data_IF_047699241644
#
_entry.id   IF_047699241644
#
_cell.length_a   1.000
_cell.length_b   1.000
_cell.length_c   1.000
_cell.angle_alpha   90.00
_cell.angle_beta   90.00
_cell.angle_gamma   90.00
#
_symmetry.space_group_name_H-M   'P 1'
#
loop_
_entity.id
_entity.type
_entity.pdbx_description
1 polymer ?
#
# COMPACT_ATOMS: atom_id res chain seq x y z
N UNK A 1 -33.90 -12.14 -14.32
CA UNK A 1 -33.04 -11.71 -14.37
C UNK A 1 -32.86 -11.76 -12.87
N UNK A 2 -31.57 -12.79 -13.00
CA UNK A 2 -30.84 -13.56 -11.88
C UNK A 2 -30.26 -12.66 -11.01
N UNK A 3 -30.84 -12.41 -9.90
CA UNK A 3 -29.76 -11.45 -8.67
C UNK A 3 -28.16 -12.52 -8.23
N UNK A 4 -27.43 -12.19 -8.62
CA UNK A 4 -26.49 -12.38 -8.44
C UNK A 4 -26.30 -13.06 -6.67
N UNK A 5 -25.86 -13.88 -5.96
CA UNK A 5 -25.84 -14.58 -5.28
C UNK A 5 -24.64 -13.19 -4.27
N UNK A 6 -25.34 -12.79 -3.14
CA UNK A 6 -24.99 -11.79 -2.45
C UNK A 6 -23.48 -12.44 -1.61
N UNK A 7 -22.47 -12.83 -2.27
CA UNK A 7 -21.95 -13.43 -1.58
C UNK A 7 -20.94 -13.14 -1.02
N UNK A 8 -20.78 -12.48 -0.32
CA UNK A 8 -19.61 -11.42 -0.12
C UNK A 8 -20.14 -10.95 1.28
N UNK A 9 -21.01 -11.24 2.43
CA UNK A 9 -20.39 -10.72 3.71
C UNK A 9 -19.50 -11.20 4.43
N UNK A 10 -18.68 -12.16 3.85
CA UNK A 10 -17.74 -12.76 4.87
C UNK A 10 -16.28 -12.20 4.98
N UNK A 11 -15.96 -10.76 4.16
CA UNK A 11 -14.26 -10.80 4.20
C UNK A 11 -14.49 -9.38 4.85
N UNK A 12 -15.42 -8.83 5.15
CA UNK A 12 -15.75 -7.97 5.81
C UNK A 12 -16.37 -7.80 7.46
N UNK A 13 -15.60 -7.73 8.48
CA UNK A 13 -16.32 -7.44 9.76
C UNK A 13 -16.09 -5.92 10.29
N UNK A 14 -16.96 -5.42 10.88
CA UNK A 14 -16.78 -3.65 11.18
C UNK A 14 -15.39 -3.79 12.11
N UNK A 15 -14.79 -4.12 12.84
CA UNK A 15 -13.46 -4.12 13.26
C UNK A 15 -12.49 -4.04 11.76
N UNK A 16 -12.20 -4.80 11.27
CA UNK A 16 -11.76 -5.31 10.27
C UNK A 16 -11.64 -3.96 9.11
N UNK A 17 -12.85 -3.02 8.97
CA UNK A 17 -13.23 -2.12 8.19
C UNK A 17 -12.60 -0.70 8.57
N UNK A 18 -12.67 -0.77 9.68
CA UNK A 18 -12.03 0.17 10.79
C UNK A 18 -10.85 0.29 10.25
N UNK A 19 -10.17 -0.95 10.90
CA UNK A 19 -8.84 -1.08 10.67
C UNK A 19 -8.19 -0.43 9.18
N UNK A 20 -8.92 -0.80 8.40
CA UNK A 20 -8.05 -0.73 6.98
C UNK A 20 -8.25 0.90 6.67
N UNK A 21 -9.49 1.23 6.91
CA UNK A 21 -9.91 2.53 6.87
C UNK A 21 -8.68 3.13 7.51
N UNK A 22 -8.53 3.16 8.99
CA UNK A 22 -7.49 4.05 9.47
C UNK A 22 -6.31 3.70 8.93
N UNK A 23 -5.93 2.53 8.73
CA UNK A 23 -4.32 2.03 8.02
C UNK A 23 -4.40 3.15 6.52
N UNK A 24 -5.31 2.58 5.90
CA UNK A 24 -5.20 3.64 4.25
C UNK A 24 -5.52 4.53 4.26
N UNK A 25 -6.42 5.59 5.26
CA UNK A 25 -5.91 6.82 5.78
C UNK A 25 -4.64 7.70 6.00
N UNK A 26 -4.03 6.94 6.58
CA UNK A 26 -2.59 7.21 7.79
C UNK A 26 -1.56 6.73 6.25
N UNK A 27 -1.66 5.94 5.06
CA UNK A 27 -0.61 5.56 4.08
C UNK A 27 -0.92 6.49 3.04
N UNK A 28 -1.94 7.08 2.92
CA UNK A 28 -2.50 8.09 2.08
C UNK A 28 -1.70 9.66 2.59
N UNK A 29 -1.47 9.92 3.42
CA UNK A 29 -1.31 11.05 3.86
C UNK A 29 0.59 10.90 4.36
N UNK A 30 1.17 9.56 4.68
CA UNK A 30 2.57 9.17 4.73
C UNK A 30 2.90 9.07 2.95
N UNK A 31 2.02 8.46 2.15
CA UNK A 31 2.59 8.92 0.52
C UNK A 31 3.36 10.47 -0.02
N UNK A 32 1.59 10.80 0.82
CA UNK A 32 1.89 12.23 0.27
C UNK A 32 2.93 13.30 0.77
N UNK A 33 3.43 13.12 2.28
CA UNK A 33 4.45 13.53 2.94
C UNK A 33 5.64 12.85 2.80
N UNK A 34 5.85 11.85 1.97
CA UNK A 34 7.09 11.62 1.29
C UNK A 34 7.42 11.95 -0.37
N UNK A 35 6.40 11.99 -0.81
CA UNK A 35 6.20 12.19 -2.50
C UNK A 35 6.81 14.00 -2.63
N UNK A 36 6.04 14.87 -1.68
CA UNK A 36 6.09 16.08 -1.87
C UNK A 36 7.10 16.86 -0.69
N UNK A 37 7.12 15.77 0.37
CA UNK A 37 8.17 16.87 1.91
C UNK A 37 9.52 16.33 1.95
N UNK A 38 9.37 14.84 2.28
CA UNK A 38 10.71 14.11 1.75
C UNK A 38 11.48 14.07 0.28
N UNK A 39 10.74 13.70 -0.56
CA UNK A 39 11.03 13.33 -1.86
C UNK A 39 11.25 14.88 -2.99
N UNK A 40 12.17 15.74 -2.81
CA UNK A 40 12.73 17.02 -3.69
C UNK A 40 13.97 16.80 -4.21
N UNK A 41 14.14 17.88 -4.75
CA UNK A 41 15.41 17.92 -5.26
C UNK A 41 16.72 17.74 -4.78
N UNK A 42 16.42 18.62 -3.79
CA UNK A 42 17.62 18.20 -2.96
C UNK A 42 17.74 16.52 -2.36
N UNK A 43 17.14 15.75 -2.00
CA UNK A 43 17.29 14.40 -1.80
C UNK A 43 17.77 13.85 -2.82
N UNK A 44 16.72 14.19 -4.28
CA UNK A 44 17.13 13.10 -5.37
C UNK A 44 18.66 13.56 -5.91
N UNK A 45 19.04 14.61 -5.72
CA UNK A 45 20.73 15.22 -5.99
C UNK A 45 21.60 14.47 -4.92
N UNK A 46 21.40 14.37 -3.74
CA UNK A 46 22.12 13.89 -2.87
C UNK A 46 21.94 12.24 -3.16
N UNK A 47 20.99 11.59 -3.37
CA UNK A 47 20.72 10.08 -3.73
C UNK A 47 21.42 9.48 -5.12
N UNK A 48 21.77 10.37 -5.94
CA UNK A 48 22.72 10.03 -6.86
C UNK A 48 23.94 10.46 -6.83
N UNK A 49 24.53 11.53 -5.97
CA UNK A 49 25.60 11.70 -5.60
C UNK A 49 26.02 10.72 -4.80
N UNK A 50 25.24 10.10 -3.69
CA UNK A 50 25.66 8.98 -3.09
C UNK A 50 25.70 7.55 -4.15
N UNK A 51 24.63 7.28 -5.22
CA UNK A 51 25.08 6.33 -6.17
C UNK A 51 26.26 6.45 -7.13
N UNK A 52 27.40 7.64 -7.19
CA UNK A 52 27.90 8.03 -7.75
C UNK A 52 27.79 8.82 -9.18
N UNK A 53 26.69 9.33 -9.57
CA UNK A 53 26.18 9.70 -10.76
C UNK A 53 25.58 11.02 -10.45
N UNK A 54 25.71 11.93 -11.64
CA UNK A 54 24.84 13.30 -11.80
C UNK A 54 23.92 13.79 -11.39
N UNK A 55 23.13 14.76 -11.56
CA UNK A 55 21.52 15.00 -11.83
C UNK A 55 21.37 14.90 -13.34
N UNK A 56 22.25 15.32 -14.25
CA UNK A 56 22.16 15.34 -15.62
C UNK A 56 21.67 14.17 -16.12
N UNK A 57 22.13 12.28 -15.37
CA UNK A 57 21.97 11.51 -15.97
C UNK A 57 20.16 11.04 -15.85
N UNK A 58 19.51 12.01 -14.57
CA UNK A 58 18.27 11.47 -14.56
C UNK A 58 17.28 13.09 -14.34
N UNK A 59 17.20 13.57 -15.16
CA UNK A 59 16.58 15.25 -14.80
C UNK A 59 14.91 14.92 -14.04
N UNK A 60 14.50 14.22 -14.40
CA UNK A 60 13.10 14.03 -14.31
C UNK A 60 12.91 13.24 -13.26
N UNK A 61 13.72 12.41 -12.15
CA UNK A 61 13.63 11.11 -11.21
C UNK A 61 12.46 11.92 -10.12
N UNK A 62 12.74 13.30 -9.78
CA UNK A 62 11.41 13.56 -8.59
C UNK A 62 10.08 13.31 -8.80
N UNK A 63 9.93 13.98 -10.39
CA UNK A 63 8.51 13.41 -10.93
C UNK A 63 8.26 12.53 -11.21
N UNK A 64 8.80 11.45 -11.52
CA UNK A 64 9.29 9.85 -11.49
C UNK A 64 8.46 9.36 -10.36
N UNK A 65 9.21 9.64 -8.93
CA UNK A 65 8.16 9.28 -7.32
C UNK A 65 7.49 10.32 -7.03
N UNK A 66 6.80 11.15 -7.75
CA UNK A 66 5.96 12.42 -6.95
C UNK A 66 4.65 11.56 -7.87
N UNK A 67 4.72 10.43 -9.15
CA UNK A 67 3.75 9.87 -9.85
C UNK A 67 3.51 8.45 -9.21
N UNK A 68 4.86 8.00 -8.88
CA UNK A 68 4.42 6.24 -8.15
C UNK A 68 4.22 6.87 -6.52
N UNK A 69 4.46 7.96 -5.75
CA UNK A 69 3.74 8.53 -4.55
C UNK A 69 1.98 8.83 -4.93
N UNK A 70 2.07 9.80 -5.73
CA UNK A 70 0.51 10.03 -6.64
C UNK A 70 -0.46 8.67 -6.59
N UNK A 71 0.20 7.92 -7.48
CA UNK A 71 -0.68 6.45 -7.36
C UNK A 71 -0.89 5.80 -6.17
N UNK A 72 0.31 5.46 -5.07
CA UNK A 72 -0.06 5.22 -3.52
C UNK A 72 -1.18 5.88 -2.91
N UNK A 73 -1.03 6.97 -3.01
CA UNK A 73 -1.80 8.36 -2.73
C UNK A 73 -3.62 7.68 -2.89
N UNK A 74 -3.63 7.38 -4.44
CA UNK A 74 -5.06 7.16 -5.20
C UNK A 74 -5.37 5.56 -4.20
N UNK A 75 -4.81 4.88 -4.58
CA UNK A 75 -4.79 3.41 -3.91
C UNK A 75 -4.85 3.62 -2.61
N UNK A 76 -4.21 3.65 -1.22
CA UNK A 76 -4.76 4.68 -0.45
C UNK A 76 -6.05 4.78 -0.12
N UNK A 77 -6.19 5.76 -1.16
CA UNK A 77 -7.62 6.46 -0.83
C UNK A 77 -8.67 5.58 -1.80
N UNK A 78 -8.69 4.49 -2.43
CA UNK A 78 -9.45 3.60 -2.33
C UNK A 78 -9.65 2.49 -1.48
N UNK A 79 -8.55 2.11 -0.41
CA UNK A 79 -8.97 1.46 0.76
C UNK A 79 -9.96 2.04 1.36
N UNK A 80 -9.83 3.34 1.54
CA UNK A 80 -11.11 3.98 2.83
C UNK A 80 -12.11 3.54 2.51
N UNK A 81 -12.59 3.02 1.57
CA UNK A 81 -13.64 2.69 0.65
C UNK A 81 -13.95 1.10 1.38
N UNK A 82 -13.24 0.91 2.46
CA UNK A 82 -13.61 -0.45 3.12
C UNK A 82 -14.73 -0.42 4.27
N UNK A 83 -14.63 0.71 4.27
CA UNK A 83 -16.44 1.18 5.16
C UNK A 83 -17.62 1.07 4.20
N UNK A 84 -17.63 0.84 3.25
CA UNK A 84 -18.80 0.31 2.44
C UNK A 84 -18.74 -1.60 2.29
N UNK A 85 -17.54 -1.80 2.51
CA UNK A 85 -17.70 -3.64 2.72
C UNK A 85 -17.84 -4.40 1.17
N UNK A 86 -17.29 -3.60 0.67
CA UNK A 86 -17.64 -4.44 -0.54
C UNK A 86 -16.07 -5.57 -1.05
N UNK A 87 -16.90 -6.31 -1.78
CA UNK A 87 -15.16 -7.28 -2.21
C UNK A 87 -14.14 -6.50 -3.38
N UNK A 88 -14.82 -5.66 -3.94
CA UNK A 88 -13.83 -4.17 -4.95
C UNK A 88 -12.86 -4.23 -3.81
N UNK A 89 -13.63 -3.51 -2.80
CA UNK A 89 -12.75 -2.70 -2.06
C UNK A 89 -11.70 -3.75 -1.58
N UNK A 90 -11.98 -4.32 -0.88
CA UNK A 90 -11.11 -5.91 -0.12
C UNK A 90 -10.17 -5.98 -0.69
N UNK A 91 -10.20 -6.48 -2.59
CA UNK A 91 -9.21 -6.75 -3.20
C UNK A 91 -8.04 -5.82 -3.78
N UNK A 92 -8.75 -4.32 -4.13
CA UNK A 92 -8.22 -3.20 -4.65
C UNK A 92 -7.07 -2.94 -2.99
N UNK A 93 -7.46 -3.07 -1.90
CA UNK A 93 -6.73 -2.58 -0.74
C UNK A 93 -6.04 -3.62 -0.86
N UNK A 94 -5.61 -5.01 -0.82
CA UNK A 94 -5.14 -6.29 -0.81
C UNK A 94 -3.93 -6.06 -2.13
N UNK A 95 -4.27 -5.52 -3.19
CA UNK A 95 -3.46 -5.59 -4.09
C UNK A 95 -2.80 -4.26 -4.00
N UNK A 96 -3.13 -2.94 -3.70
CA UNK A 96 -2.03 -1.96 -3.76
C UNK A 96 -1.01 -2.01 -2.25
N UNK A 97 -1.51 -2.59 -0.55
CA UNK A 97 -1.05 -2.90 0.17
C UNK A 97 0.29 -3.76 -0.48
N UNK A 98 -0.22 -5.04 -1.25
CA UNK A 98 1.29 -5.84 -1.64
C UNK A 98 2.16 -5.37 -2.36
N UNK A 99 2.07 -4.40 -3.18
CA UNK A 99 3.35 -3.55 -3.79
C UNK A 99 4.05 -2.19 -3.37
N UNK A 100 3.34 -2.25 -1.85
CA UNK A 100 3.88 -1.28 -1.11
C UNK A 100 4.83 -2.04 -0.41
N UNK A 101 4.40 -3.03 0.34
CA UNK A 101 5.54 -4.25 0.90
C UNK A 101 7.02 -4.33 0.14
N UNK A 102 6.79 -4.34 -1.04
CA UNK A 102 7.49 -4.49 -2.19
C UNK A 102 8.92 -3.41 -2.22
N UNK A 103 8.24 -2.00 -1.98
CA UNK A 103 8.96 -0.41 -1.89
C UNK A 103 10.84 -1.02 -1.20
N UNK A 104 11.03 -1.34 0.05
CA UNK A 104 12.47 -1.31 0.44
C UNK A 104 12.69 -2.91 -0.19
N UNK A 105 12.48 -3.76 -1.05
CA UNK A 105 12.51 -4.83 -0.92
C UNK A 105 13.16 -4.54 -3.17
N UNK A 106 13.40 -3.15 -3.36
CA UNK A 106 14.31 -2.87 -4.47
C UNK A 106 13.73 -1.96 -5.71
N UNK A 107 12.20 -1.90 -5.15
CA UNK A 107 11.26 -0.76 -5.80
C UNK A 107 12.55 0.84 -5.10
N UNK A 108 12.66 1.12 -4.40
CA UNK A 108 13.32 2.21 -4.04
C UNK A 108 14.66 1.70 -3.69
N UNK A 109 15.49 2.85 -4.35
CA UNK A 109 17.33 2.38 -4.01
C UNK A 109 17.58 2.92 -2.80
N UNK A 110 18.70 1.60 -1.90
CA UNK A 110 18.85 2.08 -0.64
C UNK A 110 19.13 3.51 -0.43
N UNK A 111 20.09 4.33 -1.63
CA UNK A 111 20.45 5.68 -1.62
C UNK A 111 19.48 6.79 -1.60
N UNK A 112 18.29 6.68 -2.00
CA UNK A 112 17.07 7.70 -1.51
C UNK A 112 16.97 7.72 0.07
N UNK A 113 16.76 6.56 0.62
CA UNK A 113 16.49 6.61 2.23
C UNK A 113 17.98 6.85 2.59
N UNK A 114 19.10 6.78 2.12
CA UNK A 114 20.43 7.47 3.02
C UNK A 114 20.27 8.50 3.03
N UNK A 115 19.51 9.00 1.57
CA UNK A 115 20.29 10.87 1.24
C UNK A 115 18.65 11.33 2.41
N UNK A 116 17.64 10.64 2.33
CA UNK A 116 16.80 11.32 3.46
C UNK A 116 16.78 10.95 4.56
N UNK A 117 17.53 10.25 5.33
CA UNK A 117 18.20 10.28 6.38
C UNK A 117 19.43 11.39 6.90
N UNK A 118 20.03 11.57 5.90
CA UNK A 118 21.28 12.80 6.10
C UNK A 118 20.71 14.17 5.67
N UNK A 119 19.70 14.38 4.98
CA UNK A 119 19.01 15.62 5.18
C UNK A 119 17.79 15.98 6.11
N UNK A 120 16.51 14.92 6.47
CA UNK A 120 15.52 15.13 7.40
C UNK A 120 16.00 14.07 8.28
N UNK A 121 17.19 13.58 8.98
CA UNK A 121 17.25 12.53 10.22
C UNK A 121 16.45 11.56 10.19
N UNK A 122 16.05 10.60 10.75
CA UNK A 122 15.21 9.83 11.43
C UNK A 122 13.53 9.91 10.91
N UNK A 123 13.25 11.11 10.99
CA UNK A 123 12.00 11.35 10.58
C UNK A 123 11.68 11.57 8.88
N UNK A 124 12.81 11.63 8.37
CA UNK A 124 12.76 11.69 6.98
C UNK A 124 12.36 10.04 6.41
N UNK A 125 12.36 8.99 7.24
CA UNK A 125 12.28 7.87 7.22
C UNK A 125 10.61 7.24 7.60
N UNK A 126 10.32 7.89 8.67
CA UNK A 126 8.86 7.43 9.32
C UNK A 126 7.80 7.63 8.37
N UNK A 127 7.77 8.33 7.08
CA UNK A 127 6.56 7.75 6.47
C UNK A 127 7.06 6.51 5.82
N UNK A 128 8.06 6.23 5.14
CA UNK A 128 8.57 4.81 4.64
C UNK A 128 8.34 3.75 5.14
N UNK A 129 8.69 4.11 6.27
CA UNK A 129 8.55 2.82 7.62
C UNK A 129 7.16 2.35 7.72
N UNK A 130 6.53 3.86 8.19
CA UNK A 130 4.72 3.51 8.38
C UNK A 130 4.40 3.20 7.33
N UNK A 131 4.44 2.89 6.48
CA UNK A 131 3.52 2.92 4.86
C UNK A 131 4.15 1.42 4.67
N UNK A 132 5.47 1.29 4.66
CA UNK A 132 6.03 -0.22 4.24
C UNK A 132 5.74 -0.96 5.48
N UNK A 133 5.99 -1.14 6.49
CA UNK A 133 5.34 -2.04 7.60
C UNK A 133 3.80 -1.80 8.03
N UNK A 134 3.69 -1.35 7.92
CA UNK A 134 1.99 -1.03 8.53
C UNK A 134 1.27 -1.46 6.80
N UNK A 135 1.93 -1.27 5.68
CA UNK A 135 1.33 -2.55 4.51
C UNK A 135 1.94 -3.63 4.33
N UNK A 136 2.39 -4.17 5.20
CA UNK A 136 2.90 -5.35 5.68
C UNK A 136 1.75 -6.11 6.44
N UNK A 137 1.70 -5.26 7.64
CA UNK A 137 0.87 -5.71 8.57
C UNK A 137 -0.62 -5.87 8.36
N UNK A 138 -1.13 -4.79 7.88
CA UNK A 138 -2.92 -4.34 6.70
C UNK A 138 -2.58 -5.97 5.78
N UNK A 139 -1.52 -6.07 5.03
CA UNK A 139 -1.50 -7.49 4.06
C UNK A 139 -1.73 -9.29 4.90
N UNK A 140 -1.00 -8.82 5.58
CA UNK A 140 -0.96 -10.40 6.39
C UNK A 140 -2.53 -10.22 7.20
N UNK A 141 -3.14 -9.58 7.86
CA UNK A 141 -4.45 -8.93 8.61
C UNK A 141 -5.15 -9.36 7.57
N UNK A 142 -5.06 -8.79 6.07
CA UNK A 142 -6.68 -9.41 5.29
C UNK A 142 -6.54 -10.78 4.49
N UNK A 143 -4.93 -11.39 4.07
CA UNK A 143 -4.69 -12.35 3.85
C UNK A 143 -5.25 -13.98 5.54
N UNK A 144 -4.66 -13.13 6.84
CA UNK A 144 -5.32 -14.12 7.57
C UNK A 144 -6.90 -14.67 7.44
N UNK A 145 -7.14 -13.41 6.98
CA UNK A 145 -9.20 -13.36 6.65
C UNK A 145 -9.71 -13.96 5.61
N UNK A 146 -8.96 -14.44 4.50
CA UNK A 146 -9.40 -15.20 3.25
C UNK A 146 -9.30 -16.53 3.63
N UNK A 147 -8.51 -17.03 4.47
CA UNK A 147 -8.19 -18.47 4.66
C UNK A 147 -9.41 -19.32 4.89
N UNK A 148 -10.25 -18.33 6.53
CA UNK A 148 -11.01 -19.35 7.08
C UNK A 148 -12.04 -19.25 5.60
N UNK A 149 -12.30 -17.79 4.96
CA UNK A 149 -13.45 -17.96 3.78
C UNK A 149 -13.55 -19.29 3.27
N UNK A 150 -12.40 -19.44 2.72
CA UNK A 150 -12.09 -20.36 1.63
C UNK A 150 -12.15 -21.82 2.20
N UNK A 151 -12.29 -22.47 2.99
CA UNK A 151 -12.73 -23.69 3.49
C UNK A 151 -14.24 -23.53 4.05
N UNK A 152 -15.25 -22.06 4.14
CA UNK A 152 -16.34 -22.23 4.01
C UNK A 152 -16.75 -22.73 2.56
N UNK A 153 -16.20 -22.03 1.71
CA UNK A 153 -16.82 -21.95 0.07
C UNK A 153 -16.58 -23.28 -0.52
N UNK A 154 -15.60 -24.24 0.13
CA UNK A 154 -15.08 -25.35 -0.24
C UNK A 154 -16.41 -26.34 0.26
N UNK A 155 -16.65 -26.28 1.31
CA UNK A 155 -17.56 -26.61 2.51
C UNK A 155 -19.11 -26.98 1.39
N UNK A 156 -19.39 -25.47 1.30
CA UNK A 156 -20.85 -25.29 0.51
C UNK A 156 -20.63 -25.64 -1.03
N UNK A 157 -19.46 -25.75 -1.85
CA UNK A 157 -19.02 -26.24 -2.78
C UNK A 157 -19.63 -27.55 -2.94
N UNK A 158 -19.05 -28.34 -1.82
CA UNK A 158 -19.34 -30.00 -2.07
C UNK A 158 -20.12 -30.54 -1.81
N UNK A 159 -21.53 -29.76 -0.76
CA UNK A 159 -22.64 -29.72 -0.47
C UNK A 159 -23.56 -29.78 -1.75
N UNK A 160 -23.52 -28.88 -2.31
CA UNK A 160 -24.55 -28.19 -3.75
C UNK A 160 -23.76 -29.96 -4.70
N UNK A 161 -22.94 -30.08 -4.94
CA UNK A 161 -22.66 -31.46 -5.63
C UNK A 161 -22.95 -32.76 -5.42
N UNK A 162 -23.22 -32.57 -3.78
CA UNK A 162 -23.70 -33.61 -3.30
C UNK A 162 -25.76 -34.16 -3.60
N UNK A 163 -26.17 -33.18 -3.99
CA UNK A 163 -27.96 -33.02 -4.76
C UNK A 163 -27.81 -33.08 -5.61
#
# INVERSE_FOLDING_TARGET
MHSAPSGIPLLWNRRLQLFTFGCSFTFALCSLFQGWLVINDETVQLSLRLAGRTAAEAPDLVSQFRVVAAYYVAGNTLGMFALRGSAWSFWATLLINLTQVTGPLGLIPAQVHRAALELHGPVGLVPTVVVCGGALVLTVTLMAHIIPCREIWADLKARQNSR
#
